data_IF_541171316165
#
_entry.id   IF_541171316165
#
_cell.length_a   1.000
_cell.length_b   1.000
_cell.length_c   1.000
_cell.angle_alpha   90.00
_cell.angle_beta   90.00
_cell.angle_gamma   90.00
#
_symmetry.space_group_name_H-M   'P 1'
#
loop_
_entity.id
_entity.type
_entity.pdbx_description
1 polymer ?
#
# COMPACT_ATOMS: atom_id res chain seq x y z
N UNK A 1 2.60 21.63 -11.63
CA UNK A 1 1.61 22.82 -11.95
C UNK A 1 0.79 21.71 -12.44
N UNK A 2 0.90 20.29 -13.37
CA UNK A 2 -0.49 19.23 -13.77
C UNK A 2 -1.75 19.11 -12.50
N UNK A 3 -0.67 18.30 -11.66
CA UNK A 3 -1.62 18.16 -10.80
C UNK A 3 -2.68 19.68 -9.92
N UNK A 4 -1.99 20.40 -9.87
CA UNK A 4 -2.21 21.66 -9.13
C UNK A 4 -3.93 22.30 -10.48
N UNK A 5 -3.46 21.82 -11.49
CA UNK A 5 -4.51 22.21 -12.71
C UNK A 5 -5.92 20.91 -12.59
N UNK A 6 -5.15 20.15 -12.35
CA UNK A 6 -6.37 19.21 -12.41
C UNK A 6 -7.11 18.86 -10.77
N UNK A 7 -6.46 18.75 -9.76
CA UNK A 7 -6.68 19.14 -8.31
C UNK A 7 -7.56 20.29 -8.22
N UNK A 8 -7.35 21.53 -8.76
CA UNK A 8 -8.54 22.43 -8.51
C UNK A 8 -9.54 22.77 -9.62
N UNK A 9 -9.50 22.21 -10.58
CA UNK A 9 -10.13 21.69 -11.37
C UNK A 9 -11.11 21.36 -12.01
N UNK A 10 -11.33 19.94 -10.41
CA UNK A 10 -12.78 19.33 -10.26
C UNK A 10 -13.34 19.17 -8.93
N UNK A 11 -14.51 18.77 -8.82
CA UNK A 11 -15.41 18.62 -7.20
C UNK A 11 -14.82 17.19 -7.02
N UNK A 12 -14.43 17.19 -5.44
CA UNK A 12 -14.13 15.84 -5.01
C UNK A 12 -14.71 15.41 -3.86
N UNK A 13 -14.92 14.59 -3.48
CA UNK A 13 -15.45 14.01 -2.12
C UNK A 13 -15.01 14.04 -0.96
N UNK A 14 -13.72 13.60 -1.46
CA UNK A 14 -12.47 13.75 -0.01
C UNK A 14 -11.60 14.73 -0.64
N UNK A 15 -10.83 15.50 0.52
CA UNK A 15 -9.46 15.91 0.64
C UNK A 15 -8.56 15.39 -0.29
N UNK A 16 -7.64 16.17 -1.16
CA UNK A 16 -6.50 15.41 -2.25
C UNK A 16 -5.52 16.18 -1.43
N UNK A 17 -4.07 15.98 -1.77
CA UNK A 17 -3.01 16.50 -1.34
C UNK A 17 -1.71 15.95 -2.25
N UNK A 18 -0.19 15.98 -2.01
CA UNK A 18 0.08 15.24 -3.26
C UNK A 18 1.72 15.67 -2.54
N UNK A 19 2.54 15.29 -2.62
CA UNK A 19 4.11 15.54 -2.37
C UNK A 19 4.67 15.41 -3.32
N UNK A 20 5.95 15.91 -3.67
CA UNK A 20 6.87 15.83 -4.92
C UNK A 20 7.30 14.32 -5.25
N UNK A 21 7.56 13.54 -6.28
CA UNK A 21 7.60 12.88 -6.61
C UNK A 21 9.61 12.85 -7.00
N UNK A 22 10.61 11.93 -6.45
CA UNK A 22 11.65 12.09 -6.89
C UNK A 22 11.61 11.67 -8.06
N UNK A 23 11.66 10.48 -8.54
CA UNK A 23 11.64 9.52 -9.60
C UNK A 23 11.14 11.10 -11.25
N UNK A 24 10.38 11.48 -10.68
CA UNK A 24 9.73 12.39 -11.84
C UNK A 24 10.66 13.73 -11.79
N UNK A 25 11.35 14.20 -10.88
CA UNK A 25 12.32 15.27 -10.84
C UNK A 25 13.61 15.32 -11.25
N UNK A 26 14.02 13.84 -11.03
CA UNK A 26 15.23 13.48 -11.60
C UNK A 26 15.21 13.21 -13.02
N UNK A 27 14.19 12.85 -13.70
CA UNK A 27 14.16 12.30 -14.85
C UNK A 27 14.09 13.88 -15.33
N UNK A 28 13.34 14.83 -14.84
CA UNK A 28 13.27 16.05 -15.56
C UNK A 28 14.45 16.72 -15.46
N UNK A 29 15.48 16.73 -14.32
CA UNK A 29 17.06 17.33 -14.41
C UNK A 29 17.34 16.97 -15.27
N UNK A 30 17.74 15.54 -15.08
CA UNK A 30 19.01 14.60 -15.62
C UNK A 30 18.44 13.97 -17.11
N UNK A 31 17.17 13.61 -17.37
CA UNK A 31 16.81 12.82 -18.77
C UNK A 31 17.62 11.42 -18.82
N UNK A 32 17.78 11.13 -19.85
CA UNK A 32 18.34 9.75 -20.40
C UNK A 32 19.26 9.21 -19.02
N UNK A 33 20.56 10.67 -18.65
CA UNK A 33 21.53 9.95 -17.55
C UNK A 33 20.55 9.75 -16.02
N UNK A 34 19.76 10.27 -15.49
CA UNK A 34 18.70 9.89 -14.49
C UNK A 34 17.96 8.54 -14.69
N UNK A 35 17.17 8.09 -16.19
CA UNK A 35 17.07 7.19 -16.47
C UNK A 35 18.19 6.00 -16.07
N UNK A 36 18.98 5.93 -16.43
CA UNK A 36 20.61 5.11 -16.60
C UNK A 36 20.61 4.87 -15.00
N UNK A 37 20.09 5.51 -14.08
CA UNK A 37 20.54 5.69 -12.68
C UNK A 37 21.65 5.80 -12.52
N UNK A 38 22.63 6.52 -13.47
CA UNK A 38 23.42 7.89 -13.48
C UNK A 38 23.86 8.50 -12.14
N UNK A 39 24.88 9.00 -11.60
CA UNK A 39 25.34 10.00 -10.10
C UNK A 39 24.87 11.24 -10.56
N UNK A 40 24.13 11.67 -9.33
CA UNK A 40 23.64 13.41 -9.84
C UNK A 40 24.67 14.33 -9.94
N UNK A 41 25.26 15.24 -10.63
CA UNK A 41 26.15 15.91 -10.04
C UNK A 41 25.68 17.03 -9.26
N UNK A 42 26.72 17.87 -8.73
CA UNK A 42 26.27 19.15 -7.48
C UNK A 42 25.05 19.96 -8.26
N UNK A 43 25.64 20.15 -9.70
CA UNK A 43 23.91 20.90 -10.19
C UNK A 43 22.74 20.82 -10.57
N UNK A 44 22.65 19.33 -10.94
CA UNK A 44 21.45 18.16 -10.84
C UNK A 44 21.22 18.37 -9.60
N UNK A 45 21.81 18.19 -8.82
CA UNK A 45 21.16 18.21 -6.93
C UNK A 45 20.70 19.50 -6.65
N UNK A 46 21.06 21.03 -7.18
CA UNK A 46 20.43 22.25 -7.10
C UNK A 46 19.63 22.28 -7.31
N UNK A 47 19.42 22.12 -8.75
CA UNK A 47 18.38 22.22 -9.92
C UNK A 47 17.19 21.21 -9.13
N UNK A 48 17.52 20.28 -8.61
CA UNK A 48 16.41 19.03 -8.17
C UNK A 48 16.06 19.77 -6.78
N UNK A 49 17.07 20.12 -6.43
CA UNK A 49 16.35 20.87 -4.95
C UNK A 49 15.12 22.01 -4.76
N UNK A 50 15.72 23.13 -5.88
CA UNK A 50 14.95 23.89 -6.67
C UNK A 50 13.88 23.53 -6.53
N UNK A 51 13.51 23.04 -7.88
CA UNK A 51 12.13 22.29 -8.26
C UNK A 51 10.97 21.59 -7.18
N UNK A 52 11.81 21.17 -6.38
CA UNK A 52 11.41 20.33 -4.75
C UNK A 52 10.91 21.25 -3.98
N UNK A 53 11.66 22.28 -3.82
CA UNK A 53 11.60 23.66 -2.96
C UNK A 53 10.01 24.33 -3.61
N UNK A 54 9.67 24.74 -4.68
CA UNK A 54 9.19 25.53 -5.58
C UNK A 54 7.76 24.82 -5.56
N UNK A 55 7.78 23.04 -5.35
CA UNK A 55 6.56 22.76 -5.32
C UNK A 55 5.68 22.54 -4.27
N UNK A 56 6.78 22.53 -2.76
CA UNK A 56 6.29 22.54 -1.43
C UNK A 56 5.94 23.95 -1.28
N UNK A 57 6.84 24.95 -2.08
CA UNK A 57 6.27 26.33 -1.27
C UNK A 57 4.58 27.01 -2.48
N UNK A 58 4.55 25.74 -3.59
CA UNK A 58 3.24 25.68 -3.78
C UNK A 58 1.78 25.30 -3.72
N UNK A 59 2.81 24.26 -2.68
CA UNK A 59 1.38 23.63 -1.77
C UNK A 59 1.82 22.66 -1.15
N UNK A 60 2.40 21.45 -2.43
CA UNK A 60 2.85 20.20 -1.97
C UNK A 60 3.30 19.64 -0.42
N UNK A 61 2.39 18.45 0.36
CA UNK A 61 3.06 18.89 1.52
C UNK A 61 4.46 18.11 1.93
N UNK A 62 5.35 18.00 0.98
CA UNK A 62 6.35 17.62 1.00
C UNK A 62 7.39 16.42 0.05
N UNK A 63 8.20 15.78 0.43
CA UNK A 63 8.85 15.59 -1.14
C UNK A 63 9.33 13.79 -0.35
N UNK A 64 8.89 12.40 -1.90
CA UNK A 64 9.13 11.28 -1.45
C UNK A 64 10.08 11.02 -2.36
N UNK A 65 10.58 10.16 -2.04
CA UNK A 65 11.25 9.23 -2.86
C UNK A 65 11.11 7.21 -2.53
N UNK A 66 11.83 6.61 -3.89
CA UNK A 66 11.55 5.08 -3.40
C UNK A 66 13.11 5.08 -3.86
N UNK A 67 13.77 3.97 -2.39
CA UNK A 67 14.79 3.10 -2.95
C UNK A 67 14.46 1.95 -2.17
N UNK A 68 13.56 0.76 -2.78
CA UNK A 68 13.46 -0.48 -3.15
C UNK A 68 13.39 -1.18 -4.08
N UNK A 69 14.52 -2.30 -4.20
CA UNK A 69 14.36 -3.23 -5.60
C UNK A 69 12.84 -3.80 -6.19
N UNK A 70 11.65 -3.52 -4.85
CA UNK A 70 10.24 -3.90 -5.38
C UNK A 70 9.61 -2.91 -6.63
N UNK A 71 10.37 -1.89 -6.35
CA UNK A 71 9.82 -0.89 -7.43
C UNK A 71 10.48 -0.66 -9.12
N UNK A 72 9.16 -1.25 -9.81
CA UNK A 72 10.13 -1.27 -11.12
C UNK A 72 8.72 -0.31 -12.06
N UNK A 73 9.94 0.00 -13.00
CA UNK A 73 9.58 1.17 -14.18
C UNK A 73 8.19 -0.15 -15.07
N UNK A 74 7.44 0.37 -15.88
CA UNK A 74 7.20 -0.89 -16.94
C UNK A 74 7.04 -1.49 -17.98
N UNK A 75 8.52 -1.45 -17.77
CA UNK A 75 9.31 -2.09 -18.51
C UNK A 75 10.43 -3.10 -17.55
N UNK A 76 10.03 -3.10 -16.45
CA UNK A 76 10.66 -4.20 -15.20
C UNK A 76 11.64 -3.26 -14.78
N UNK A 77 12.17 -2.37 -15.67
CA UNK A 77 13.84 -2.03 -15.05
C UNK A 77 13.66 -1.14 -13.64
N UNK A 78 14.77 -1.60 -12.54
CA UNK A 78 14.85 -0.54 -11.06
C UNK A 78 14.49 1.24 -12.13
N UNK A 79 13.54 1.34 -10.34
CA UNK A 79 13.47 3.03 -10.68
C UNK A 79 14.53 3.91 -10.60
N UNK A 80 14.56 5.17 -11.52
CA UNK A 80 15.66 6.31 -11.42
C UNK A 80 16.15 6.32 -9.84
N UNK A 81 15.48 6.65 -8.66
CA UNK A 81 15.83 6.96 -7.85
C UNK A 81 16.63 5.73 -7.02
N UNK A 82 16.50 4.17 -7.39
CA UNK A 82 17.08 3.70 -6.26
C UNK A 82 18.60 3.59 -5.92
N UNK A 83 19.23 4.11 -7.10
CA UNK A 83 20.98 4.61 -6.48
C UNK A 83 20.98 6.10 -6.68
N UNK A 84 19.76 6.58 -5.97
CA UNK A 84 20.59 8.18 -5.75
C UNK A 84 21.30 8.39 -4.40
N UNK A 85 22.04 9.32 -4.07
CA UNK A 85 23.53 9.59 -3.59
C UNK A 85 22.10 10.31 -2.23
N UNK A 86 23.44 10.02 -1.05
CA UNK A 86 22.98 10.38 0.12
C UNK A 86 23.21 12.20 -0.03
N UNK A 87 23.86 12.88 -1.15
CA UNK A 87 24.22 13.51 -0.72
C UNK A 87 23.38 14.50 -1.83
N UNK A 88 22.47 13.66 -2.50
CA UNK A 88 21.01 13.76 -3.80
C UNK A 88 20.11 14.56 -2.72
N UNK A 89 19.90 13.32 -1.63
CA UNK A 89 18.78 13.56 -0.91
C UNK A 89 18.87 14.49 0.18
N UNK A 90 20.00 14.73 1.09
CA UNK A 90 20.35 15.39 1.94
C UNK A 90 20.31 17.15 1.24
N UNK A 91 20.56 17.02 -0.02
CA UNK A 91 20.81 18.41 -0.42
C UNK A 91 18.94 18.65 -0.76
N UNK A 92 18.54 17.84 -1.64
CA UNK A 92 16.81 17.86 -1.15
C UNK A 92 15.53 18.21 -0.07
N UNK A 93 16.51 17.72 0.97
CA UNK A 93 15.97 18.15 2.66
C UNK A 93 16.61 19.60 2.56
N UNK A 94 17.64 19.80 3.01
CA UNK A 94 18.44 20.63 3.50
C UNK A 94 17.55 22.21 2.83
N UNK A 95 16.99 21.81 1.14
CA UNK A 95 16.13 22.92 0.92
C UNK A 95 15.05 23.31 1.30
N UNK A 96 14.40 21.83 1.50
CA UNK A 96 12.92 22.13 2.51
C UNK A 96 13.03 22.78 4.01
N UNK A 97 14.30 22.26 4.65
CA UNK A 97 14.67 22.90 5.70
C UNK A 97 14.57 24.90 5.69
N UNK A 98 15.05 25.09 4.36
CA UNK A 98 15.23 26.51 4.24
C UNK A 98 13.94 27.34 4.03
N UNK A 99 13.15 25.94 4.02
CA UNK A 99 11.80 26.34 3.40
C UNK A 99 10.80 26.58 5.07
N UNK A 100 11.49 25.78 6.19
CA UNK A 100 10.75 26.09 6.95
C UNK A 100 9.36 24.60 7.28
N UNK A 101 9.14 24.01 5.91
CA UNK A 101 7.71 23.31 5.78
C UNK A 101 8.11 21.95 5.29
N UNK A 102 7.46 21.25 4.79
CA UNK A 102 6.91 19.82 4.24
C UNK A 102 7.36 18.77 5.06
N UNK A 103 7.47 17.67 4.45
CA UNK A 103 7.23 16.49 4.96
C UNK A 103 8.30 15.72 4.17
N UNK A 104 9.23 14.63 4.58
CA UNK A 104 10.13 13.92 3.84
C UNK A 104 9.19 12.09 4.17
N UNK A 105 9.65 11.37 2.57
CA UNK A 105 8.53 10.15 2.78
C UNK A 105 9.88 9.33 1.96
N UNK A 106 9.98 8.14 2.53
CA UNK A 106 11.11 6.87 2.16
C UNK A 106 10.48 6.07 1.83
N UNK A 107 10.31 5.45 0.12
CA UNK A 107 10.62 3.80 0.58
C UNK A 107 11.66 3.21 0.56
N UNK A 108 11.92 1.99 1.17
CA UNK A 108 13.52 1.54 1.14
C UNK A 108 13.51 -0.10 1.25
N UNK A 109 14.27 -1.31 0.94
CA UNK A 109 13.95 -2.44 1.30
C UNK A 109 14.95 -2.52 2.99
N UNK A 110 14.34 -3.20 3.72
CA UNK A 110 14.52 -3.45 5.43
C UNK A 110 15.14 -4.36 5.22
N UNK A 111 16.52 -3.97 4.65
CA UNK A 111 17.58 -4.70 5.30
C UNK A 111 18.67 -4.51 6.42
N UNK A 112 19.13 -5.15 7.04
CA UNK A 112 19.98 -5.08 8.14
C UNK A 112 21.40 -3.89 7.35
N UNK A 113 20.75 -2.60 7.16
CA UNK A 113 22.27 -1.91 6.67
C UNK A 113 21.77 -0.73 7.11
N UNK A 114 23.15 -0.26 7.98
CA UNK A 114 23.09 0.97 8.97
C UNK A 114 23.29 2.10 7.86
N UNK A 115 23.88 2.27 6.53
CA UNK A 115 23.95 3.15 5.78
C UNK A 115 22.79 4.14 5.38
N UNK A 116 21.29 3.31 5.02
CA UNK A 116 20.59 3.54 4.42
C UNK A 116 19.80 4.89 5.96
N UNK A 117 19.72 3.97 7.09
CA UNK A 117 19.23 4.23 8.18
C UNK A 117 20.09 6.00 8.91
N UNK A 118 21.51 5.85 8.58
CA UNK A 118 22.12 7.27 8.87
C UNK A 118 21.93 8.08 8.03
N UNK A 119 21.50 7.66 6.46
CA UNK A 119 20.88 9.06 5.38
C UNK A 119 19.63 9.35 5.97
N UNK A 120 19.01 8.73 6.92
CA UNK A 120 17.63 9.46 7.08
C UNK A 120 17.41 9.99 8.39
N UNK A 121 18.49 9.39 9.33
CA UNK A 121 19.33 10.36 10.24
C UNK A 121 19.83 11.64 9.61
N UNK A 122 20.82 11.97 9.27
CA UNK A 122 21.36 13.00 8.24
C UNK A 122 20.16 13.78 7.55
N UNK A 123 19.68 13.57 6.90
CA UNK A 123 18.07 14.27 6.22
C UNK A 123 17.27 15.19 7.11
N UNK A 124 16.60 14.31 8.49
CA UNK A 124 15.96 14.54 9.11
C UNK A 124 17.12 16.11 10.04
N UNK A 125 18.48 15.54 10.42
CA UNK A 125 19.03 16.60 11.37
C UNK A 125 19.61 17.67 10.46
N UNK A 126 19.41 17.64 9.22
CA UNK A 126 20.00 18.69 8.33
C UNK A 126 19.01 19.79 8.11
N UNK A 127 18.13 19.27 7.81
CA UNK A 127 16.63 19.88 7.30
C UNK A 127 15.84 20.62 8.63
N UNK A 128 15.69 19.85 9.56
CA UNK A 128 15.04 20.27 10.63
C UNK A 128 13.27 19.13 9.95
N UNK A 129 13.70 18.72 8.95
CA UNK A 129 12.04 18.28 8.60
C UNK A 129 11.78 16.80 8.72
N UNK A 130 10.51 16.81 9.58
CA UNK A 130 9.99 15.09 9.57
C UNK A 130 9.91 14.06 8.77
N UNK A 131 10.68 12.75 8.81
CA UNK A 131 10.57 11.97 8.12
C UNK A 131 9.40 10.98 8.31
N UNK A 132 9.20 10.45 7.15
CA UNK A 132 8.63 8.42 7.37
C UNK A 132 8.61 7.60 6.17
N UNK A 133 8.66 6.68 6.61
CA UNK A 133 9.40 5.55 6.00
C UNK A 133 8.41 4.20 6.24
N UNK A 134 7.98 3.62 5.00
CA UNK A 134 7.36 2.43 4.65
C UNK A 134 7.87 1.44 6.19
N UNK A 135 7.51 0.29 6.54
CA UNK A 135 8.32 -0.66 8.05
C UNK A 135 7.18 -1.82 7.67
N UNK A 136 7.59 -2.84 7.14
CA UNK A 136 7.22 -4.03 6.79
C UNK A 136 7.62 -4.96 7.40
N UNK A 137 7.69 -6.60 8.21
CA UNK A 137 8.12 -7.78 8.47
C UNK A 137 8.72 -8.15 6.65
N UNK A 138 10.18 -8.52 6.28
CA UNK A 138 10.56 -8.61 5.45
C UNK A 138 10.77 -10.77 5.71
N UNK A 139 9.73 -11.40 4.76
CA UNK A 139 10.36 -13.04 4.72
C UNK A 139 11.73 -13.38 5.06
N UNK A 140 12.40 -13.17 4.47
CA UNK A 140 13.45 -13.20 4.11
C UNK A 140 14.31 -12.83 5.42
N UNK A 141 14.57 -11.68 5.95
CA UNK A 141 15.03 -11.86 7.70
C UNK A 141 13.65 -11.28 8.55
N UNK A 142 12.85 -12.19 9.27
CA UNK A 142 11.73 -11.65 9.84
C UNK A 142 11.78 -10.84 10.69
N UNK A 143 13.01 -10.90 11.50
CA UNK A 143 13.00 -10.23 12.81
C UNK A 143 13.93 -8.57 12.63
N UNK A 144 14.57 -8.54 11.15
CA UNK A 144 14.98 -7.54 11.06
C UNK A 144 14.26 -5.87 11.30
N UNK A 145 12.69 -5.99 11.35
CA UNK A 145 12.30 -4.44 11.75
C UNK A 145 12.33 -4.47 13.32
N UNK A 146 12.36 -5.07 13.91
CA UNK A 146 13.40 -5.25 15.38
C UNK A 146 14.49 -4.13 15.37
N UNK A 147 15.20 -4.61 14.77
CA UNK A 147 16.59 -3.62 14.58
C UNK A 147 15.54 -2.11 14.26
N UNK A 148 15.59 -1.97 13.43
CA UNK A 148 14.90 -0.75 12.77
C UNK A 148 14.17 0.43 13.86
N UNK A 149 13.25 -0.56 14.74
CA UNK A 149 12.16 -0.10 15.44
C UNK A 149 13.28 0.35 16.61
N UNK A 150 14.25 -0.04 17.24
CA UNK A 150 15.23 0.28 17.84
C UNK A 150 15.99 1.40 17.56
N UNK A 151 16.45 1.32 16.33
CA UNK A 151 17.01 2.72 15.01
C UNK A 151 15.94 4.51 15.34
N UNK A 152 14.55 3.82 15.40
CA UNK A 152 13.82 4.82 15.36
C UNK A 152 13.62 4.92 16.92
N UNK A 153 14.19 4.72 17.92
CA UNK A 153 13.64 4.91 19.27
C UNK A 153 15.57 6.02 19.47
N UNK A 154 16.06 5.41 19.05
CA UNK A 154 17.28 6.19 19.33
C UNK A 154 17.73 7.42 18.35
N UNK A 155 16.64 7.94 17.22
CA UNK A 155 16.98 8.77 17.05
C UNK A 155 15.84 10.01 17.56
N UNK A 156 14.48 9.24 17.70
CA UNK A 156 14.00 10.13 19.11
C UNK A 156 14.01 10.32 19.78
N UNK A 157 15.42 9.67 20.49
CA UNK A 157 15.77 10.14 21.59
C UNK A 157 17.05 11.62 21.14
N UNK A 158 17.46 11.62 20.19
CA UNK A 158 18.49 12.43 19.90
C UNK A 158 17.79 13.45 18.73
N UNK A 159 15.95 13.82 19.32
CA UNK A 159 15.38 14.52 19.19
C UNK A 159 15.14 14.60 17.55
N UNK A 160 15.34 13.77 16.92
CA UNK A 160 15.17 13.28 15.04
C UNK A 160 13.42 13.12 14.98
N UNK A 161 13.00 13.40 14.29
CA UNK A 161 11.33 13.80 14.12
C UNK A 161 11.43 12.20 12.78
N UNK A 162 11.60 11.07 13.20
CA UNK A 162 11.51 10.02 12.24
C UNK A 162 10.92 9.14 13.23
N UNK A 163 9.67 8.70 11.83
CA UNK A 163 8.26 7.65 12.24
C UNK A 163 8.31 6.70 11.02
N UNK A 164 7.82 5.43 11.12
CA UNK A 164 7.48 4.47 10.57
C UNK A 164 5.82 4.32 10.31
N UNK A 165 5.40 4.23 8.86
CA UNK A 165 4.60 3.68 8.75
C UNK A 165 3.91 2.11 8.42
N UNK A 166 2.99 1.76 9.27
CA UNK A 166 2.93 0.21 9.26
C UNK A 166 1.41 0.22 8.57
N UNK A 167 1.28 -1.33 7.83
CA UNK A 167 -0.26 -2.10 7.13
C UNK A 167 -0.58 -2.66 8.25
N UNK A 168 -2.16 -2.45 8.56
CA UNK A 168 -2.82 -3.09 9.51
C UNK A 168 -2.39 -4.51 9.54
N UNK A 169 -2.55 -5.25 7.79
CA UNK A 169 -2.83 -6.78 8.11
C UNK A 169 -1.14 -6.95 7.14
N UNK A 170 -1.20 -8.07 6.70
CA UNK A 170 -0.12 -8.69 5.85
C UNK A 170 -0.96 -7.47 4.35
N UNK A 171 0.91 -7.75 3.69
CA UNK A 171 0.82 -6.56 2.03
C UNK A 171 0.76 -8.13 1.28
N UNK A 172 -0.15 -8.10 0.57
CA UNK A 172 -0.51 -9.36 -0.63
C UNK A 172 -1.08 -9.01 -1.68
N UNK A 173 -1.07 -10.13 -2.53
CA UNK A 173 -1.35 -10.07 -3.81
C UNK A 173 -2.51 -11.05 -3.77
N UNK A 174 -3.80 -10.44 -4.60
CA UNK A 174 -5.16 -11.29 -5.10
C UNK A 174 -4.56 -11.61 -6.34
N UNK A 175 -4.72 -13.25 -6.75
CA UNK A 175 -4.91 -13.85 -7.86
C UNK A 175 -6.34 -14.27 -8.18
N UNK A 176 -6.75 -14.79 -9.59
CA UNK A 176 -7.75 -15.04 -10.31
C UNK A 176 -7.82 -14.67 -11.40
N UNK A 177 -8.70 -15.45 -11.97
CA UNK A 177 -8.97 -15.04 -13.68
C UNK A 177 -9.72 -13.78 -13.57
N UNK A 178 -10.17 -13.31 -13.11
CA UNK A 178 -10.71 -11.73 -13.06
C UNK A 178 -9.30 -10.44 -12.70
N UNK A 179 -8.05 -11.59 -12.26
CA UNK A 179 -6.98 -10.44 -11.96
C UNK A 179 -6.11 -10.21 -12.87
N UNK A 180 -4.76 -9.59 -12.53
CA UNK A 180 -3.75 -9.16 -13.33
C UNK A 180 -2.76 -10.79 -13.59
N UNK A 181 -2.99 -11.04 -12.23
CA UNK A 181 -2.27 -12.56 -12.11
C UNK A 181 -3.35 -13.65 -12.12
N UNK A 182 -2.95 -14.98 -12.01
CA UNK A 182 -2.94 -16.16 -12.39
C UNK A 182 -2.38 -17.26 -12.20
N UNK A 183 -2.45 -18.33 -11.22
CA UNK A 183 -1.25 -19.37 -11.62
C UNK A 183 -0.98 -19.91 -12.91
N UNK A 184 -1.96 -19.48 -14.08
CA UNK A 184 -1.91 -20.44 -15.10
C UNK A 184 -1.50 -19.05 -16.57
N UNK A 185 -1.18 -17.61 -15.71
CA UNK A 185 -1.07 -16.48 -17.21
C UNK A 185 -0.61 -16.77 -18.06
N UNK A 186 0.87 -18.16 -17.37
CA UNK A 186 2.33 -18.11 -18.22
C UNK A 186 2.29 -19.16 -19.30
N UNK A 187 0.63 -20.02 -18.81
CA UNK A 187 0.34 -21.56 -19.75
C UNK A 187 0.03 -21.02 -20.96
N UNK A 188 0.75 -21.97 -22.13
CA UNK A 188 0.58 -21.54 -23.30
C UNK A 188 -0.53 -22.31 -23.86
N UNK A 189 -1.41 -23.05 -23.37
CA UNK A 189 -2.92 -23.69 -23.69
C UNK A 189 -3.83 -22.96 -23.28
N UNK A 190 -3.60 -22.36 -21.88
CA UNK A 190 -4.26 -21.68 -21.10
C UNK A 190 -4.44 -20.06 -21.88
N UNK A 191 -3.35 -19.78 -22.39
CA UNK A 191 -3.29 -18.41 -23.56
C UNK A 191 -4.58 -19.05 -24.44
N UNK A 192 -4.88 -19.70 -24.73
CA UNK A 192 -6.25 -20.37 -26.18
C UNK A 192 -7.34 -19.30 -25.50
N UNK A 193 -7.52 -19.41 -23.89
CA UNK A 193 -8.86 -18.57 -23.54
C UNK A 193 -8.67 -17.23 -23.02
N UNK A 194 -7.17 -16.90 -22.40
CA UNK A 194 -7.04 -15.91 -21.69
C UNK A 194 -7.41 -14.73 -21.70
N UNK A 195 -8.04 -14.22 -23.09
CA UNK A 195 -9.13 -13.10 -23.84
C UNK A 195 -10.30 -13.16 -23.74
N UNK A 196 -10.76 -14.43 -23.15
CA UNK A 196 -12.46 -14.70 -23.40
C UNK A 196 -12.65 -13.74 -21.97
N UNK A 197 -14.40 -13.61 -22.14
CA UNK A 197 -14.85 -13.39 -20.42
C UNK A 197 -14.59 -14.41 -19.52
N UNK A 198 -14.15 -13.98 -18.41
CA UNK A 198 -14.05 -14.65 -17.69
C UNK A 198 -14.84 -15.61 -17.07
N UNK A 199 -16.34 -15.90 -17.00
CA UNK A 199 -17.52 -17.04 -17.39
C UNK A 199 -17.01 -17.94 -18.32
N UNK A 200 -16.76 -17.41 -19.58
CA UNK A 200 -16.59 -18.22 -21.00
C UNK A 200 -15.01 -18.49 -20.48
N UNK A 201 -14.08 -18.26 -19.81
CA UNK A 201 -12.91 -18.75 -19.55
C UNK A 201 -13.09 -20.18 -18.53
N UNK A 202 -13.93 -19.60 -17.46
CA UNK A 202 -14.23 -20.45 -16.38
C UNK A 202 -15.24 -22.00 -16.95
N UNK A 203 -15.68 -21.53 -18.05
CA UNK A 203 -16.63 -22.73 -18.87
C UNK A 203 -15.71 -23.58 -19.85
N UNK A 204 -14.89 -22.64 -20.34
CA UNK A 204 -13.82 -23.65 -20.75
C UNK A 204 -12.91 -24.23 -20.72
N UNK A 205 -12.61 -23.99 -19.01
CA UNK A 205 -11.44 -25.06 -17.92
C UNK A 205 -12.50 -26.21 -17.16
N UNK A 206 -13.94 -26.03 -17.55
CA UNK A 206 -14.54 -27.60 -16.92
C UNK A 206 -14.88 -28.81 -18.28
N UNK A 207 -13.59 -28.35 -19.39
CA UNK A 207 -13.45 -29.43 -20.18
C UNK A 207 -11.98 -30.32 -19.79
N UNK A 208 -12.38 -31.46 -19.68
CA UNK A 208 -11.48 -32.37 -19.19
C UNK A 208 -10.14 -32.76 -20.07
N UNK A 209 -10.40 -32.37 -21.51
CA UNK A 209 -9.76 -32.34 -22.43
C UNK A 209 -8.68 -31.33 -22.41
N UNK A 210 -9.26 -30.08 -22.15
CA UNK A 210 -8.59 -28.46 -21.79
C UNK A 210 -7.82 -28.78 -20.84
N UNK A 211 -8.43 -29.07 -19.80
CA UNK A 211 -7.76 -29.38 -18.35
C UNK A 211 -6.48 -30.11 -18.26
N UNK A 212 -6.38 -31.60 -18.96
CA UNK A 212 -5.00 -32.68 -19.22
C UNK A 212 -4.44 -31.87 -19.68
N UNK A 213 -4.13 -30.59 -21.08
CA UNK A 213 -3.61 -30.15 -21.39
C UNK A 213 -2.84 -28.92 -20.93
N UNK A 214 -3.54 -28.41 -20.01
CA UNK A 214 -3.11 -26.79 -19.47
C UNK A 214 -2.08 -27.82 -18.09
N UNK A 215 -2.63 -28.78 -17.70
CA UNK A 215 -2.01 -29.39 -16.17
C UNK A 215 -0.63 -29.91 -16.86
N UNK A 216 -0.65 -30.84 -17.86
CA UNK A 216 0.75 -31.39 -18.97
C UNK A 216 1.42 -30.21 -19.79
N UNK A 217 1.00 -29.11 -20.16
CA UNK A 217 2.05 -27.96 -20.07
C UNK A 217 2.42 -27.38 -18.75
N UNK A 218 1.74 -27.41 -18.31
CA UNK A 218 2.49 -26.73 -16.76
C UNK A 218 3.43 -27.38 -16.20
N UNK A 219 3.56 -28.70 -16.19
CA UNK A 219 4.37 -29.26 -15.69
C UNK A 219 6.04 -29.35 -16.53
N UNK A 220 6.10 -28.74 -17.69
CA UNK A 220 6.94 -28.71 -18.53
C UNK A 220 7.89 -27.04 -18.27
N UNK A 221 6.76 -26.02 -17.63
CA UNK A 221 6.83 -24.84 -17.69
C UNK A 221 7.97 -24.39 -16.81
N UNK A 222 9.35 -24.17 -16.79
CA UNK A 222 10.32 -23.54 -16.05
C UNK A 222 10.75 -22.32 -16.01
N UNK A 223 9.88 -21.62 -16.91
CA UNK A 223 10.18 -20.33 -17.65
C UNK A 223 9.70 -19.18 -16.27
N UNK A 224 10.79 -18.22 -15.76
CA UNK A 224 10.36 -17.34 -14.99
C UNK A 224 10.28 -16.29 -15.48
N UNK A 225 8.52 -16.12 -16.05
CA UNK A 225 7.82 -15.03 -16.69
C UNK A 225 7.33 -14.13 -15.75
N UNK A 226 6.50 -12.78 -16.26
CA UNK A 226 5.56 -12.42 -15.00
C UNK A 226 5.09 -12.73 -13.90
N UNK A 227 5.23 -12.54 -12.78
CA UNK A 227 4.81 -13.35 -11.14
C UNK A 227 5.97 -14.20 -11.00
N UNK A 228 6.74 -14.64 -11.77
CA UNK A 228 8.07 -15.54 -11.43
C UNK A 228 6.96 -16.58 -10.50
N UNK A 229 8.04 -17.51 -9.70
CA UNK A 229 7.59 -18.63 -8.68
C UNK A 229 6.73 -17.87 -7.68
N UNK A 230 6.13 -16.97 -7.64
CA UNK A 230 5.31 -16.16 -6.56
C UNK A 230 3.61 -16.86 -6.91
N UNK A 231 3.24 -17.26 -8.43
CA UNK A 231 2.04 -17.59 -8.78
C UNK A 231 1.82 -19.03 -8.18
N UNK A 232 2.87 -19.64 -7.84
CA UNK A 232 3.15 -20.86 -7.58
C UNK A 232 3.63 -21.18 -6.20
N UNK A 233 3.16 -20.32 -5.42
CA UNK A 233 3.86 -20.18 -3.92
C UNK A 233 2.60 -21.29 -3.22
N UNK A 234 1.75 -22.06 -3.35
CA UNK A 234 0.02 -22.88 -3.26
C UNK A 234 0.71 -23.08 -1.75
N UNK A 235 2.03 -23.43 -0.82
CA UNK A 235 2.34 -23.30 0.21
C UNK A 235 1.75 -21.93 1.02
N UNK A 236 1.98 -21.04 0.49
CA UNK A 236 1.64 -19.68 1.21
C UNK A 236 0.30 -19.05 0.99
N UNK A 237 -0.55 -19.89 0.03
CA UNK A 237 -1.65 -19.28 -1.14
C UNK A 237 -2.70 -20.00 -0.26
N UNK A 238 -3.65 -18.60 -0.10
CA UNK A 238 -5.31 -19.17 0.30
C UNK A 238 -5.92 -18.61 -0.44
N UNK A 239 -7.86 -19.67 -0.54
CA UNK A 239 -8.78 -19.05 -0.94
C UNK A 239 -9.11 -18.19 -0.07
N UNK A 240 -9.67 -16.94 -0.82
CA UNK A 240 -10.09 -15.88 0.11
C UNK A 240 -11.71 -15.93 0.02
N UNK A 241 -12.36 -16.25 1.04
CA UNK A 241 -13.56 -16.56 1.34
C UNK A 241 -14.07 -15.64 1.36
N UNK A 242 -15.58 -15.29 1.77
CA UNK A 242 -16.80 -13.80 2.63
C UNK A 242 -17.00 -14.12 3.83
N UNK A 243 -16.40 -13.39 4.77
CA UNK A 243 -15.31 -12.54 4.89
C UNK A 243 -14.58 -13.21 4.45
N UNK A 244 -13.71 -12.30 4.22
CA UNK A 244 -12.22 -12.76 3.84
C UNK A 244 -11.59 -12.54 5.47
N UNK A 245 -10.72 -13.52 5.53
CA UNK A 245 -9.61 -13.90 6.69
C UNK A 245 -8.22 -13.56 5.89
N UNK A 246 -7.94 -12.74 6.42
CA UNK A 246 -6.25 -11.92 6.15
C UNK A 246 -5.51 -12.41 7.08
N UNK A 247 -5.48 -13.49 8.25
CA UNK A 247 -4.68 -14.08 9.12
C UNK A 247 -5.44 -15.15 8.93
N UNK A 248 -5.14 -16.34 7.99
CA UNK A 248 -5.23 -17.62 7.61
C UNK A 248 -4.56 -18.57 8.01
N UNK A 249 -4.82 -19.76 8.97
CA UNK A 249 -4.16 -20.47 9.25
C UNK A 249 -3.55 -21.67 8.09
N UNK A 250 -2.30 -21.91 8.22
CA UNK A 250 -1.29 -22.53 7.47
C UNK A 250 -1.93 -23.73 7.07
N UNK A 251 -3.03 -24.31 7.48
CA UNK A 251 -3.73 -25.29 7.13
C UNK A 251 -4.57 -25.15 5.96
N UNK A 252 -5.03 -24.05 5.79
CA UNK A 252 -5.75 -23.35 4.54
C UNK A 252 -5.60 -23.06 3.85
N UNK A 253 -3.90 -23.45 3.27
CA UNK A 253 -2.76 -22.90 2.20
C UNK A 253 -3.48 -23.56 1.31
N UNK A 254 -3.62 -23.55 0.01
CA UNK A 254 -3.67 -24.30 -1.38
C UNK A 254 -3.70 -25.23 -1.03
N UNK A 255 -1.43 -26.17 -1.13
CA UNK A 255 -1.15 -27.10 -0.53
C UNK A 255 -1.57 -27.90 0.42
N UNK A 256 -1.82 -27.41 1.91
CA UNK A 256 -2.52 -28.42 2.49
C UNK A 256 -3.10 -28.72 2.81
N UNK A 257 -4.59 -27.78 1.77
CA UNK A 257 -5.76 -28.50 1.39
C UNK A 257 -5.93 -29.54 0.24
N UNK A 258 -5.38 -29.54 -0.72
CA UNK A 258 -4.68 -30.64 -1.46
C UNK A 258 -4.13 -31.41 -1.23
N UNK A 259 -3.14 -31.55 -0.10
CA UNK A 259 -2.49 -32.97 0.39
C UNK A 259 -3.72 -33.25 1.49
N UNK A 260 -4.27 -32.57 2.06
CA UNK A 260 -6.31 -33.49 2.74
C UNK A 260 -6.74 -34.45 1.85
N UNK A 261 -7.32 -33.90 0.60
CA UNK A 261 -7.49 -34.76 -0.27
C UNK A 261 -6.81 -35.29 -1.04
N UNK A 262 -5.91 -35.68 -1.07
CA UNK A 262 -4.83 -36.68 -2.06
C UNK A 262 -4.43 -36.12 -3.10
N UNK A 263 -4.51 -34.89 -3.25
CA UNK A 263 -4.69 -34.23 -5.04
C UNK A 263 -3.20 -33.34 -5.02
N UNK A 264 -2.65 -33.27 -6.47
CA UNK A 264 -1.98 -32.46 -6.85
C UNK A 264 -2.06 -30.38 -6.35
N UNK A 265 -1.81 -30.27 -5.97
CA UNK A 265 -2.04 -28.68 -5.71
C UNK A 265 -2.02 -27.42 -7.03
N UNK A 266 -1.81 -27.55 -7.88
CA UNK A 266 -1.82 -27.66 -9.46
C UNK A 266 -3.59 -27.83 -9.47
N UNK A 267 -3.59 -28.68 -9.45
CA UNK A 267 -5.25 -29.39 -9.92
C UNK A 267 -5.93 -28.88 -9.20
N UNK A 268 -5.55 -28.92 -8.31
CA UNK A 268 -6.89 -28.53 -6.88
C UNK A 268 -6.77 -26.92 -7.32
N UNK A 269 -6.05 -25.93 -7.42
CA UNK A 269 -5.93 -24.59 -7.73
C UNK A 269 -6.68 -24.21 -9.07
N UNK A 270 -6.68 -25.55 -10.23
CA UNK A 270 -7.37 -25.34 -11.55
C UNK A 270 -8.36 -25.25 -10.97
N UNK A 271 -9.54 -26.05 -10.39
CA UNK A 271 -10.61 -26.98 -9.96
C UNK A 271 -11.39 -25.53 -9.66
N UNK A 272 -10.21 -24.71 -8.64
CA UNK A 272 -11.17 -23.76 -7.58
C UNK A 272 -11.35 -22.58 -8.41
N UNK A 273 -10.46 -22.34 -9.42
CA UNK A 273 -10.62 -21.16 -10.00
C UNK A 273 -11.52 -21.14 -11.44
N UNK A 274 -11.78 -22.77 -11.86
CA UNK A 274 -12.87 -22.67 -12.81
C UNK A 274 -14.08 -23.05 -12.49
N UNK A 275 -14.40 -22.57 -10.38
CA UNK A 275 -15.54 -22.67 -10.10
C UNK A 275 -16.32 -21.57 -10.53
N UNK A 276 -17.30 -21.38 -9.67
CA UNK A 276 -17.82 -20.16 -9.34
C UNK A 276 -18.07 -19.16 -10.63
N UNK A 277 -18.16 -19.41 -11.68
CA UNK A 277 -18.48 -18.82 -12.83
C UNK A 277 -16.70 -17.51 -12.69
N UNK A 278 -15.84 -18.35 -11.87
CA UNK A 278 -14.19 -17.89 -12.24
C UNK A 278 -13.95 -16.96 -11.48
N UNK A 279 -15.31 -16.62 -10.76
CA UNK A 279 -14.61 -15.11 -9.66
C UNK A 279 -14.19 -15.59 -8.32
N UNK A 280 -13.37 -16.77 -8.04
CA UNK A 280 -12.86 -17.11 -7.24
C UNK A 280 -11.25 -16.25 -7.12
N UNK A 281 -11.30 -15.72 -5.87
CA UNK A 281 -10.40 -15.18 -5.86
C UNK A 281 -8.49 -15.83 -4.83
N UNK A 282 -7.65 -15.91 -4.82
CA UNK A 282 -6.38 -16.39 -4.17
C UNK A 282 -5.91 -15.56 -3.24
N UNK A 283 -5.73 -15.02 -2.03
CA UNK A 283 -4.51 -14.64 -1.35
C UNK A 283 -3.28 -14.89 -1.36
N UNK A 284 -2.01 -14.41 -1.58
CA UNK A 284 -0.95 -14.50 -1.28
C UNK A 284 -0.25 -13.52 -0.55
N UNK A 285 -0.08 -13.92 1.23
CA UNK A 285 0.65 -12.74 1.93
C UNK A 285 2.24 -12.84 1.49
N UNK A 286 2.72 -11.40 1.55
CA UNK A 286 3.95 -11.28 0.90
C UNK A 286 4.88 -10.86 1.32
N UNK A 287 4.47 -10.06 2.51
CA UNK A 287 4.81 -9.05 3.28
C UNK A 287 4.00 -8.99 4.45
N UNK A 288 4.76 -9.08 5.92
CA UNK A 288 4.41 -8.95 7.31
C UNK A 288 3.25 -10.37 7.46
N UNK A 289 3.76 -11.61 6.79
CA UNK A 289 3.19 -12.67 6.90
C UNK A 289 4.32 -13.84 7.25
N UNK A 290 5.38 -13.29 8.13
CA UNK A 290 6.59 -14.46 8.17
C UNK A 290 5.98 -15.16 9.70
N UNK A 291 5.84 -16.51 9.28
CA UNK A 291 5.57 -17.81 10.22
C UNK A 291 3.98 -17.72 10.49
N UNK A 292 4.04 -17.58 9.42
CA UNK A 292 1.70 -17.50 9.13
C UNK A 292 0.80 -17.10 10.03
N UNK A 293 1.52 -15.49 10.38
CA UNK A 293 0.57 -15.06 11.52
C UNK A 293 1.00 -13.50 11.07
N UNK A 294 0.27 -12.32 11.94
CA UNK A 294 0.55 -11.18 12.13
C UNK A 294 1.48 -10.73 13.47
N UNK A 295 1.91 -11.61 14.46
CA UNK A 295 2.30 -11.01 15.43
C UNK A 295 3.58 -9.86 14.96
N UNK A 296 4.25 -9.90 14.29
CA UNK A 296 5.18 -8.98 13.85
C UNK A 296 4.41 -7.86 13.98
N UNK A 297 3.35 -7.49 12.99
CA UNK A 297 2.44 -6.41 13.06
C UNK A 297 2.07 -5.86 14.04
N UNK A 298 1.21 -6.79 15.22
CA UNK A 298 1.21 -6.42 16.63
C UNK A 298 2.46 -5.43 17.11
N UNK A 299 3.23 -6.58 16.82
CA UNK A 299 4.84 -5.20 17.48
C UNK A 299 4.71 -4.13 17.13
N UNK A 300 4.62 -3.96 15.71
CA UNK A 300 5.14 -3.06 14.78
C UNK A 300 3.67 -1.70 15.08
N UNK A 301 2.35 -1.98 15.08
CA UNK A 301 1.58 -1.36 15.54
C UNK A 301 1.41 -0.53 17.13
N UNK A 302 2.20 -1.37 17.86
CA UNK A 302 1.67 -0.49 19.54
C UNK A 302 3.15 0.10 19.71
N UNK A 303 3.84 0.27 18.71
CA UNK A 303 4.94 0.98 18.78
C UNK A 303 5.05 2.52 19.14
N UNK A 304 5.92 3.43 20.03
CA UNK A 304 4.89 4.69 20.36
C UNK A 304 5.51 5.48 18.94
N UNK A 305 6.82 5.28 17.98
CA UNK A 305 6.66 5.96 16.78
C UNK A 305 6.79 5.63 15.62
N UNK A 306 5.12 4.92 15.77
CA UNK A 306 4.86 4.27 14.29
C UNK A 306 3.31 4.61 14.32
N UNK A 307 2.97 4.47 13.10
CA UNK A 307 1.50 4.95 12.80
C UNK A 307 1.05 4.22 11.62
N UNK A 308 -0.67 3.97 11.65
CA UNK A 308 -0.77 3.04 10.34
C UNK A 308 -0.71 3.84 9.23
N UNK A 309 -0.49 2.74 8.52
CA UNK A 309 -0.14 3.58 6.64
C UNK A 309 -0.67 2.49 5.80
N UNK A 310 0.38 2.85 4.29
CA UNK A 310 0.54 1.61 3.23
C UNK A 310 -0.46 1.11 2.72
N UNK A 311 -1.94 1.99 2.73
CA UNK A 311 -3.02 1.61 2.16
C UNK A 311 -3.13 2.41 1.09
N UNK A 312 -2.63 1.46 -0.35
CA UNK A 312 -2.13 1.80 -1.47
C UNK A 312 -3.82 1.56 -2.32
N UNK A 313 -4.54 2.25 -2.02
CA UNK A 313 -5.95 2.29 -2.49
C UNK A 313 -5.71 3.06 -3.94
N UNK A 314 -5.20 1.94 -5.01
CA UNK A 314 -4.95 2.95 -6.71
C UNK A 314 -3.85 2.38 -7.27
N UNK A 315 -3.01 1.99 -6.16
CA UNK A 315 -1.81 1.51 -6.67
C UNK A 315 -2.01 -0.22 -7.42
N UNK A 316 -1.58 -0.96 -8.73
CA UNK A 316 -1.46 -1.96 -8.78
C UNK A 316 -3.04 -2.33 -8.79
N UNK A 317 -4.20 -1.72 -9.16
CA UNK A 317 -5.43 -2.46 -9.23
C UNK A 317 -5.77 -3.33 -9.56
N UNK A 318 -5.13 -4.33 -10.16
CA UNK A 318 -5.75 -5.75 -10.56
C UNK A 318 -4.96 -6.59 -10.14
N UNK A 319 -4.73 -6.29 -8.58
CA UNK A 319 -3.62 -7.41 -8.29
C UNK A 319 -3.66 -6.97 -6.84
N UNK A 320 -4.07 -5.66 -5.93
CA UNK A 320 -3.97 -5.42 -4.70
C UNK A 320 -5.00 -4.45 -4.82
N UNK A 321 -5.41 -4.98 -3.01
CA UNK A 321 -6.69 -4.33 -2.35
C UNK A 321 -6.81 -3.69 -1.28
N UNK A 322 -5.84 -3.06 -0.99
CA UNK A 322 -5.50 -2.23 0.72
C UNK A 322 -6.20 -1.37 1.27
N UNK A 323 -7.02 -0.68 0.40
CA UNK A 323 -7.39 0.70 0.65
C UNK A 323 -8.51 0.22 1.97
N UNK A 324 -8.97 -1.10 2.04
CA UNK A 324 -9.67 -1.64 3.54
C UNK A 324 -8.69 -1.58 4.74
N UNK A 325 -7.10 -1.48 4.31
CA UNK A 325 -6.56 -1.26 5.87
C UNK A 325 -7.72 -0.68 7.22
N UNK A 326 -7.67 0.39 7.00
CA UNK A 326 -8.08 1.28 7.68
C UNK A 326 -9.57 0.17 8.48
N UNK A 327 -10.14 -0.56 8.17
CA UNK A 327 -11.46 -1.57 8.60
C UNK A 327 -10.95 -2.32 9.18
N UNK A 328 -9.80 -2.89 8.32
CA UNK A 328 -9.18 -4.41 8.96
C UNK A 328 -8.28 -4.11 10.80
N UNK A 329 -7.48 -2.76 10.52
CA UNK A 329 -7.42 -1.93 11.89
C UNK A 329 -8.32 -1.84 12.84
N UNK A 330 -9.46 -1.52 12.71
CA UNK A 330 -10.75 -1.37 13.66
C UNK A 330 -11.01 -2.52 14.01
N UNK A 331 -11.58 -3.62 12.74
CA UNK A 331 -12.21 -4.89 13.22
C UNK A 331 -11.47 -5.60 13.59
N UNK A 332 -10.34 -6.21 13.00
CA UNK A 332 -9.30 -7.22 13.24
C UNK A 332 -8.88 -7.38 14.75
N UNK A 333 -7.70 -5.99 14.59
CA UNK A 333 -7.53 -6.06 15.84
C UNK A 333 -7.95 -5.19 17.51
N UNK A 334 -9.01 -4.45 16.96
CA UNK A 334 -10.03 -4.39 17.96
C UNK A 334 -10.85 -5.04 18.68
N UNK A 335 -11.41 -6.10 17.70
CA UNK A 335 -12.08 -7.27 18.20
C UNK A 335 -11.72 -8.51 18.06
N UNK A 336 -11.71 -8.81 16.36
CA UNK A 336 -11.92 -10.22 15.71
C UNK A 336 -10.27 -11.33 16.00
N UNK A 337 -9.64 -10.58 16.28
CA UNK A 337 -8.52 -11.46 16.44
C UNK A 337 -8.30 -12.02 17.83
N UNK A 338 -7.90 -13.23 17.56
CA UNK A 338 -8.02 -14.58 18.84
C UNK A 338 -7.22 -13.52 19.54
N UNK A 339 -5.88 -13.26 19.75
CA UNK A 339 -4.86 -13.04 20.84
C UNK A 339 -4.56 -11.54 19.71
N UNK A 340 -3.39 -10.94 21.08
CA UNK A 340 -2.80 -9.75 20.75
C UNK A 340 -3.75 -8.32 20.37
N UNK A 341 -5.25 -8.24 20.43
CA UNK A 341 -5.96 -7.60 20.67
C UNK A 341 -5.11 -5.76 21.20
N UNK A 342 -5.63 -4.86 20.62
CA UNK A 342 -5.43 -3.44 20.80
C UNK A 342 -6.47 -2.36 21.14
N UNK A 343 -6.27 -1.68 22.37
CA UNK A 343 -7.57 -1.14 22.24
C UNK A 343 -8.06 -0.07 21.48
N UNK A 344 -9.61 0.00 21.20
CA UNK A 344 -10.04 0.70 20.33
C UNK A 344 -9.63 2.37 20.31
N UNK A 345 -9.44 2.96 21.14
CA UNK A 345 -9.14 4.20 21.65
C UNK A 345 -7.51 4.76 21.17
N UNK A 346 -7.08 3.34 21.69
CA UNK A 346 -5.57 3.63 20.82
C UNK A 346 -5.48 3.63 19.05
N UNK A 347 -6.28 2.72 18.41
CA UNK A 347 -6.22 2.21 16.97
C UNK A 347 -6.77 3.51 16.51
N UNK A 348 -8.00 4.10 17.24
CA UNK A 348 -8.59 5.50 16.58
C UNK A 348 -7.66 6.70 16.87
N UNK A 349 -6.85 6.73 17.58
CA UNK A 349 -6.58 7.82 17.33
C UNK A 349 -5.29 7.59 16.79
N UNK A 350 -4.64 6.72 17.06
CA UNK A 350 -3.15 6.36 15.82
C UNK A 350 -3.73 6.83 14.29
N UNK A 351 -4.84 5.99 13.69
CA UNK A 351 -5.63 6.30 12.69
C UNK A 351 -5.54 7.26 11.96
N UNK A 352 -6.49 8.18 13.03
CA UNK A 352 -7.15 9.50 12.83
C UNK A 352 -5.88 10.81 13.33
N UNK A 353 -5.37 10.98 14.15
CA UNK A 353 -4.74 12.46 14.73
C UNK A 353 -3.48 11.90 14.78
N UNK A 354 -2.98 10.83 14.63
CA UNK A 354 -1.23 10.66 14.43
C UNK A 354 -0.45 10.56 13.26
N UNK A 355 -1.32 9.97 12.12
CA UNK A 355 -1.26 9.84 10.56
C UNK A 355 -1.60 10.95 9.95
N UNK A 356 -2.55 11.99 10.79
CA UNK A 356 -2.79 13.69 10.52
C UNK A 356 -1.74 14.36 10.57
N UNK A 357 -1.20 14.49 11.87
CA UNK A 357 0.23 15.04 12.15
C UNK A 357 1.36 14.56 11.35
N UNK A 358 1.73 13.81 11.11
CA UNK A 358 2.52 13.31 11.00
C UNK A 358 2.66 13.73 8.72
N UNK A 359 1.64 14.14 8.31
CA UNK A 359 1.73 14.52 7.34
C UNK A 359 1.79 15.89 7.19
N UNK A 360 1.78 16.89 8.51
CA UNK A 360 1.21 18.36 8.77
C UNK A 360 -0.15 18.68 8.62
N UNK A 361 -1.26 17.73 8.69
CA UNK A 361 -2.30 18.11 9.17
C UNK A 361 -2.89 18.08 10.50
N UNK A 362 -2.94 19.22 10.96
CA UNK A 362 -2.61 19.35 12.69
C UNK A 362 -4.64 19.94 12.77
N UNK A 363 -5.32 20.14 11.76
CA UNK A 363 -6.63 20.58 11.88
C UNK A 363 -7.91 19.54 11.91
N UNK A 364 -7.22 18.19 12.13
CA UNK A 364 -8.27 16.98 11.89
C UNK A 364 -7.65 15.59 12.39
N UNK A 365 -8.42 14.73 12.68
CA UNK A 365 -8.15 13.82 13.17
C UNK A 365 -8.23 13.59 15.17
N UNK A 366 -9.01 14.80 15.37
CA UNK A 366 -9.73 15.28 16.61
C UNK A 366 -10.97 15.38 16.92
N UNK A 367 -11.73 15.36 17.70
CA UNK A 367 -13.21 15.53 18.20
C UNK A 367 -13.62 16.86 18.79
N UNK A 368 -13.15 18.34 18.58
CA UNK A 368 -12.99 18.70 19.20
C UNK A 368 -13.50 20.64 18.43
N UNK A 369 -14.15 21.50 19.26
CA UNK A 369 -14.55 22.59 18.51
C UNK A 369 -13.14 23.60 18.09
N UNK A 370 -13.29 23.25 16.62
CA UNK A 370 -12.37 24.60 15.66
C UNK A 370 -11.36 23.69 14.70
N UNK A 371 -12.11 22.25 15.73
CA UNK A 371 -10.83 21.18 14.07
C UNK A 371 -11.87 20.93 12.65
N UNK A 372 -11.49 20.19 12.12
CA UNK A 372 -11.93 20.01 10.49
C UNK A 372 -13.36 18.65 11.07
N UNK A 373 -14.48 18.90 10.88
CA UNK A 373 -15.25 18.00 11.20
C UNK A 373 -15.38 16.95 9.65
N UNK A 374 -14.08 15.85 9.70
CA UNK A 374 -14.14 14.60 9.18
C UNK A 374 -14.16 13.50 9.72
N UNK A 375 -15.84 13.13 9.70
CA UNK A 375 -15.92 12.33 10.53
C UNK A 375 -16.59 10.72 10.36
N UNK A 376 -16.75 9.90 10.60
CA UNK A 376 -17.00 8.42 10.62
C UNK A 376 -18.19 7.81 11.20
N UNK A 377 -19.39 7.37 11.32
CA UNK A 377 -20.47 7.11 12.53
C UNK A 377 -20.20 5.33 12.05
N UNK A 378 -19.78 4.49 13.08
CA UNK A 378 -19.50 3.33 12.53
C UNK A 378 -20.25 1.91 13.58
N UNK A 379 -20.84 1.35 13.10
CA UNK A 379 -21.35 0.45 13.36
C UNK A 379 -19.98 -0.56 14.16
N UNK A 380 -19.64 -0.55 15.05
CA UNK A 380 -18.51 -1.40 15.85
C UNK A 380 -18.50 -3.09 15.44
N UNK A 381 -19.91 -3.55 16.02
CA UNK A 381 -20.04 -5.00 15.97
C UNK A 381 -20.41 -5.26 14.36
N UNK A 382 -20.53 -4.16 13.72
CA UNK A 382 -20.87 -4.85 12.42
C UNK A 382 -20.06 -4.59 11.37
N UNK A 383 -18.81 -3.90 11.83
CA UNK A 383 -17.81 -3.54 10.87
C UNK A 383 -16.88 -4.69 10.49
N UNK A 384 -16.76 -4.62 9.23
CA UNK A 384 -16.06 -5.66 8.17
C UNK A 384 -15.32 -5.72 7.26
N UNK A 385 -14.75 -5.81 6.53
CA UNK A 385 -14.07 -5.67 4.95
C UNK A 385 -15.56 -7.20 4.36
N UNK A 386 -16.20 -6.29 3.51
CA UNK A 386 -16.50 -7.68 2.36
C UNK A 386 -15.12 -8.33 1.74
N UNK A 387 -15.34 -9.29 0.66
CA UNK A 387 -15.00 -9.97 -0.19
C UNK A 387 -14.31 -8.80 -0.73
N UNK A 388 -13.14 -8.83 -2.01
CA UNK A 388 -12.91 -7.68 -2.70
C UNK A 388 -14.07 -8.39 -4.30
N UNK A 389 -13.66 -7.49 -4.96
CA UNK A 389 -14.79 -7.37 -5.99
C UNK A 389 -13.81 -6.98 -7.57
N UNK A 390 -14.30 -7.43 -8.50
CA UNK A 390 -13.43 -6.85 -10.01
C UNK A 390 -14.47 -6.11 -10.42
N UNK A 391 -14.03 -4.71 -10.83
CA UNK A 391 -15.27 -3.81 -11.52
C UNK A 391 -14.30 -3.59 -13.11
N UNK A 392 -14.98 -3.45 -13.32
CA UNK A 392 -14.45 -2.48 -15.36
C UNK A 392 -15.28 -1.33 -15.12
N UNK A 393 -14.85 -0.44 -14.19
CA UNK A 393 -15.07 1.18 -14.43
C UNK A 393 -14.71 1.73 -14.36
N UNK A 394 -13.10 2.02 -14.80
CA UNK A 394 -11.98 2.45 -15.14
C UNK A 394 -12.17 3.14 -16.79
N UNK A 395 -11.68 4.36 -17.10
CA UNK A 395 -11.64 4.46 -18.64
C UNK A 395 -11.44 3.48 -19.23
N UNK A 396 -11.67 3.34 -20.70
CA UNK A 396 -11.35 2.78 -21.59
C UNK A 396 -11.67 1.12 -21.20
N UNK A 397 -13.26 1.18 -20.39
CA UNK A 397 -13.17 -0.09 -20.23
C UNK A 397 -11.77 -1.12 -18.66
N UNK A 398 -11.39 -0.28 -18.45
CA UNK A 398 -9.77 -0.84 -17.33
C UNK A 398 -11.02 -1.22 -15.82
N UNK A 399 -10.06 -2.63 -15.85
CA UNK A 399 -10.50 -3.02 -14.46
C UNK A 399 -9.59 -2.48 -13.30
N UNK A 400 -10.33 -2.51 -12.31
CA UNK A 400 -9.33 -2.70 -10.94
C UNK A 400 -10.29 -3.71 -9.37
N UNK A 401 -9.82 -3.65 -8.44
CA UNK A 401 -10.70 -4.24 -7.22
C UNK A 401 -11.12 -3.53 -6.64
N UNK A 402 -12.39 -3.39 -6.18
CA UNK A 402 -12.82 -2.98 -4.95
C UNK A 402 -13.02 -3.71 -4.20
N UNK A 403 -13.09 -3.16 -3.14
CA UNK A 403 -13.49 -3.94 -1.48
C UNK A 403 -14.34 -2.83 -0.49
N UNK A 404 -15.32 -3.00 -0.31
CA UNK A 404 -16.63 -2.38 0.50
C UNK A 404 -16.41 -2.76 2.04
N UNK A 405 -17.39 -2.08 2.81
CA UNK A 405 -17.14 -2.57 3.98
C UNK A 405 -18.85 -2.61 4.55
N UNK A 406 -18.46 -3.31 5.28
CA UNK A 406 -19.68 -3.26 6.60
C UNK A 406 -19.89 -2.77 7.78
N UNK A 407 -20.97 -2.00 8.57
CA UNK A 407 -20.85 -1.00 9.53
C UNK A 407 -20.43 0.22 9.79
N UNK A 408 -19.95 0.79 8.35
CA UNK A 408 -20.06 1.95 7.94
C UNK A 408 -21.26 2.84 7.48
N UNK A 409 -22.07 3.48 8.80
CA UNK A 409 -23.06 4.01 8.86
C UNK A 409 -23.22 5.24 7.67
N UNK A 410 -22.25 6.67 7.97
CA UNK A 410 -21.97 7.98 7.62
C UNK A 410 -20.47 8.08 7.48
N UNK A 411 -20.66 8.71 6.54
CA UNK A 411 -19.06 9.61 6.30
C UNK A 411 -19.06 11.01 5.92
N UNK A 412 -18.56 11.77 6.80
CA UNK A 412 -18.85 13.14 6.72
C UNK A 412 -17.18 13.94 6.77
N UNK A 413 -17.14 14.46 5.40
CA UNK A 413 -16.25 15.19 5.19
C UNK A 413 -16.01 16.93 5.03
N UNK A 414 -15.28 17.85 6.01
CA UNK A 414 -15.92 19.08 6.26
C UNK A 414 -17.13 19.17 6.80
N UNK A 415 -17.91 18.82 7.65
CA UNK A 415 -18.96 17.81 8.03
C UNK A 415 -20.38 18.23 6.90
N UNK A 416 -19.57 17.78 5.60
CA UNK A 416 -21.09 17.25 4.82
C UNK A 416 -21.58 15.91 4.70
N UNK A 417 -22.55 15.05 4.89
CA UNK A 417 -22.34 14.03 4.13
C UNK A 417 -21.77 13.58 2.83
N UNK A 418 -20.92 12.89 3.27
CA UNK A 418 -20.66 11.98 1.14
C UNK A 418 -21.20 10.91 1.42
N UNK A 419 -20.79 9.52 2.35
CA UNK A 419 -21.38 8.19 2.05
C UNK A 419 -22.70 7.98 2.90
N UNK A 420 -23.53 7.30 2.64
CA UNK A 420 -24.45 6.62 3.78
C UNK A 420 -24.60 5.22 3.34
N UNK A 421 -24.48 4.51 4.08
CA UNK A 421 -24.59 3.16 4.33
C UNK A 421 -23.57 2.43 3.23
N UNK A 422 -22.48 3.01 2.81
CA UNK A 422 -21.50 2.65 1.45
C UNK A 422 -22.12 3.03 0.31
N UNK A 423 -23.29 4.26 0.08
CA UNK A 423 -23.66 4.61 -0.95
C UNK A 423 -23.09 6.05 -0.72
N UNK A 424 -22.18 6.04 -2.20
CA UNK A 424 -21.95 8.40 -2.19
C UNK A 424 -23.31 8.93 -2.05
N UNK A 425 -23.60 9.62 -1.12
CA UNK A 425 -24.60 11.07 -1.48
C UNK A 425 -24.61 12.02 -3.05
N UNK A 426 -23.17 12.05 -3.14
CA UNK A 426 -23.04 12.97 -4.91
C UNK A 426 -22.18 14.42 -3.70
N UNK A 427 -22.39 14.28 -2.83
CA UNK A 427 -21.93 15.76 -1.91
C UNK A 427 -20.34 15.37 -2.45
N UNK A 428 -19.78 16.84 -2.79
CA UNK A 428 -18.50 16.83 -3.31
C UNK A 428 -17.85 18.33 -2.11
N UNK A 429 -17.38 18.29 -1.32
CA UNK A 429 -17.00 19.24 -0.20
C UNK A 429 -15.26 18.90 0.06
N UNK A 430 -14.65 17.78 -0.51
CA UNK A 430 -13.13 17.73 -0.81
C UNK A 430 -12.58 18.65 -1.37
N UNK A 431 -11.50 19.37 -0.99
CA UNK A 431 -10.34 20.31 -1.47
C UNK A 431 -8.96 19.84 -2.00
N UNK A 432 -8.07 20.33 -2.90
CA UNK A 432 -6.90 20.12 -2.73
C UNK A 432 -6.23 21.26 -1.87
N UNK A 433 -5.58 20.05 -0.81
CA UNK A 433 -4.95 20.79 0.22
C UNK A 433 -3.40 21.17 -0.05
N UNK A 434 -3.31 22.56 0.93
CA UNK A 434 -2.05 23.28 0.47
C UNK A 434 -0.79 23.08 1.46
N UNK A 435 -0.36 22.71 1.59
CA UNK A 435 0.70 22.57 2.75
C UNK A 435 0.02 22.16 4.07
N UNK A 436 0.91 22.67 5.16
CA UNK A 436 0.04 22.56 6.82
C UNK A 436 -1.07 22.78 7.25
N UNK A 437 -1.93 22.24 7.79
CA UNK A 437 -3.42 22.83 8.17
C UNK A 437 -3.53 22.99 9.57
N UNK A 438 -3.76 23.96 10.01
CA UNK A 438 -3.68 24.24 11.47
C UNK A 438 -5.28 24.66 11.89
N UNK A 439 -5.61 23.60 13.25
CA UNK A 439 -7.10 24.05 13.92
C UNK A 439 -6.85 26.03 13.60
N UNK A 440 -7.83 25.88 13.80
CA UNK A 440 -8.55 27.36 14.71
C UNK A 440 -8.43 28.01 16.40
N UNK A 441 -8.12 26.60 16.70
CA UNK A 441 -7.96 26.37 18.24
C UNK A 441 -7.31 25.81 18.49
N UNK A 442 -6.15 25.88 19.67
CA UNK A 442 -4.90 25.34 20.19
C UNK A 442 -5.81 24.37 21.28
N UNK A 443 -5.50 23.02 20.83
CA UNK A 443 -6.06 22.26 21.61
C UNK A 443 -4.36 22.42 23.07
N UNK A 444 -4.63 22.85 23.98
CA UNK A 444 -4.27 22.99 25.83
C UNK A 444 -3.35 21.70 25.98
#
# INVERSE_FOLDING_TARGET
>A
RRLKRIGAARDHDIDLAAQVPHGAVRLHVMGERGAAREAATADDIAQMAEIVAAGVAAGALGFSTSRTMNHRTSRGEPTPTLTASEDELVGIARALGRLGRGVLQVVFDHTDRDDEFDMFRRMVSESGRPLSFSLVQNPFEPESFRSVLARIDRARADGLAITAQVSARAIGLLLGLPCTLNPFMNNPVFAEIADRPVADQARAMTDEGFKARVLEAAAGDKVRKLGGGLIHRFDAMFELCDPPDYEPDASESIAARAGREGRDALEFVYDLLAADDGTTLLYLPALNFAGGNLDAVEVMLRHQHTVPGLGDGGAHVGTICDGSFPTTLLAHWGRDRQHGRIDLPFLVQRQCRDTARTVGLFDRGVLAPGFRADLNVIDFDQLRARRPEVRYDLPAGGRRLVQRADGCQHTFVAGREVMRNGEPTGALPGRLIRGPQFSTRRIT
#
